data_IF_398007034373
#
_entry.id   IF_398007034373
#
_cell.length_a   1.000
_cell.length_b   1.000
_cell.length_c   1.000
_cell.angle_alpha   90.00
_cell.angle_beta   90.00
_cell.angle_gamma   90.00
#
_symmetry.space_group_name_H-M   'P 1'
#
loop_
_entity.id
_entity.type
_entity.pdbx_description
1 polymer ?
#
# COMPACT_ATOMS: atom_id res chain seq x y z
N UNK A 1 -7.34 -19.87 6.58
CA UNK A 1 -6.26 -19.10 6.32
C UNK A 1 -6.52 -17.82 6.52
N UNK A 2 -5.94 -16.56 7.62
CA UNK A 2 -5.87 -15.42 7.74
C UNK A 2 -4.68 -15.09 6.89
N UNK A 3 -4.85 -13.93 5.97
CA UNK A 3 -3.81 -13.01 4.95
C UNK A 3 -3.03 -12.84 6.22
N UNK A 4 -1.56 -12.65 5.81
CA UNK A 4 -0.28 -12.24 6.43
C UNK A 4 -1.17 -10.48 6.59
N UNK A 5 -0.66 -9.64 7.65
CA UNK A 5 -0.62 -8.62 7.64
C UNK A 5 0.19 -7.79 6.38
N UNK A 6 0.01 -7.00 6.20
CA UNK A 6 1.40 -5.82 5.34
C UNK A 6 2.51 -5.53 6.83
N UNK A 7 3.29 -5.39 6.44
CA UNK A 7 5.00 -5.26 7.06
C UNK A 7 5.81 -4.62 6.17
N UNK A 8 7.02 -4.16 6.76
CA UNK A 8 8.24 -3.99 5.88
C UNK A 8 8.50 -4.95 4.81
N UNK A 9 8.67 -4.45 3.57
CA UNK A 9 9.13 -5.60 2.48
C UNK A 9 7.91 -6.54 2.23
N UNK A 10 7.07 -6.19 2.84
CA UNK A 10 5.80 -6.96 1.55
C UNK A 10 5.12 -6.09 0.19
N UNK A 11 4.90 -7.01 -0.47
CA UNK A 11 4.20 -6.34 -1.69
C UNK A 11 2.73 -6.86 -1.85
N UNK A 12 2.25 -5.47 -1.73
CA UNK A 12 0.77 -5.13 -1.75
C UNK A 12 0.28 -4.98 -3.15
N UNK A 13 -1.01 -5.43 -3.17
CA UNK A 13 -1.92 -5.00 -4.59
C UNK A 13 -2.71 -4.21 -4.31
N UNK A 14 -2.91 -3.50 -4.34
CA UNK A 14 -3.92 -2.03 -4.06
C UNK A 14 -5.34 -2.02 -5.22
N UNK A 15 -6.10 -1.77 -5.02
CA UNK A 15 -6.92 -1.05 -6.06
C UNK A 15 -7.53 0.28 -5.72
N UNK A 16 -7.95 1.05 -6.95
CA UNK A 16 -8.03 2.73 -6.47
C UNK A 16 -8.46 2.67 -7.88
N UNK A 17 -10.01 3.67 -7.68
CA UNK A 17 -10.49 4.12 -8.95
C UNK A 17 -10.63 3.07 -9.94
N UNK A 18 -11.14 1.89 -9.61
CA UNK A 18 -11.14 0.35 -10.44
C UNK A 18 -9.93 -0.03 -11.46
N UNK A 19 -8.51 0.57 -10.79
CA UNK A 19 -7.07 0.30 -11.58
C UNK A 19 -6.50 -0.46 -10.32
N UNK A 20 -5.46 -1.68 -11.00
CA UNK A 20 -5.03 -2.34 -9.80
C UNK A 20 -3.49 -1.70 -9.66
N UNK A 21 -2.62 -1.76 -9.07
CA UNK A 21 -1.56 -1.50 -8.55
C UNK A 21 -0.77 -2.12 -7.69
N UNK A 22 0.67 -2.05 -7.87
CA UNK A 22 1.48 -3.30 -7.37
C UNK A 22 2.55 -2.68 -6.25
N UNK A 23 2.78 -2.50 -5.18
CA UNK A 23 3.99 -1.46 -4.47
C UNK A 23 4.65 -2.70 -3.61
N UNK A 24 5.78 -2.82 -3.56
CA UNK A 24 6.69 -3.00 -2.07
C UNK A 24 7.23 -1.80 -1.26
N UNK A 25 6.67 -2.07 -0.08
CA UNK A 25 6.97 -1.10 1.46
C UNK A 25 8.12 -1.35 1.40
N UNK A 26 9.16 -0.38 1.68
CA UNK A 26 10.04 -0.06 2.36
C UNK A 26 10.63 0.67 2.74
N UNK A 27 12.21 0.96 3.20
CA UNK A 27 12.24 2.31 4.03
C UNK A 27 12.69 3.22 2.83
N UNK A 28 12.46 4.86 3.48
CA UNK A 28 13.02 5.71 2.63
C UNK A 28 14.01 6.16 1.93
N UNK A 29 15.26 5.67 2.52
CA UNK A 29 16.44 5.31 1.23
C UNK A 29 17.01 4.37 0.65
N UNK A 30 15.58 2.99 0.39
CA UNK A 30 15.55 1.93 -0.23
C UNK A 30 14.09 2.64 -1.80
N UNK A 31 13.61 3.71 -1.88
CA UNK A 31 12.63 4.06 -2.93
C UNK A 31 13.20 4.23 -4.17
N UNK A 32 12.02 3.41 -4.87
CA UNK A 32 12.59 3.30 -6.50
C UNK A 32 10.66 3.02 -6.64
N UNK A 33 10.47 4.69 -7.03
CA UNK A 33 8.57 4.62 -8.02
C UNK A 33 8.77 4.08 -9.33
N UNK A 34 9.70 4.14 -10.13
CA UNK A 34 9.73 3.04 -11.22
C UNK A 34 9.54 1.76 -10.89
N UNK A 35 10.13 1.01 -10.44
CA UNK A 35 9.95 -0.36 -9.45
C UNK A 35 8.66 -0.47 -8.82
N UNK A 36 8.02 0.68 -8.04
CA UNK A 36 6.93 0.08 -7.53
C UNK A 36 7.03 0.16 -6.03
N UNK A 37 8.95 0.65 -5.67
CA UNK A 37 8.67 0.45 -4.38
C UNK A 37 8.10 1.96 -3.57
N UNK A 38 8.01 1.84 -2.75
CA UNK A 38 7.18 3.29 -1.98
C UNK A 38 7.36 3.00 -0.10
N UNK A 39 7.76 4.33 0.30
CA UNK A 39 8.47 4.47 1.40
C UNK A 39 6.85 4.02 2.85
N UNK A 40 7.64 2.90 3.65
CA UNK A 40 6.42 2.75 4.92
C UNK A 40 5.93 4.47 5.80
N UNK A 41 6.98 5.15 5.29
CA UNK A 41 6.73 6.34 5.66
C UNK A 41 5.73 7.61 5.03
N UNK A 42 5.76 6.97 4.01
CA UNK A 42 4.44 7.95 2.76
C UNK A 42 3.37 7.79 3.01
N UNK A 43 2.52 8.88 2.94
CA UNK A 43 0.67 8.42 3.30
C UNK A 43 0.27 7.10 3.21
N UNK A 44 0.37 6.61 1.81
CA UNK A 44 -0.09 5.00 1.72
C UNK A 44 0.08 4.33 2.18
N UNK A 45 1.54 4.01 2.45
CA UNK A 45 2.68 3.46 3.23
C UNK A 45 1.87 3.07 4.53
N UNK A 46 2.05 4.53 4.70
CA UNK A 46 1.00 4.07 6.47
C UNK A 46 -0.18 3.98 6.40
N UNK A 47 -1.12 4.17 5.90
CA UNK A 47 -2.13 3.86 5.70
C UNK A 47 -2.44 2.12 5.30
N UNK A 48 -1.81 1.58 4.62
CA UNK A 48 -1.06 0.15 4.41
C UNK A 48 -0.74 -0.51 5.57
N UNK A 49 0.03 0.10 6.33
CA UNK A 49 0.96 -0.77 7.39
C UNK A 49 0.21 -1.87 8.18
N UNK A 50 0.17 -2.84 8.51
CA UNK A 50 -0.71 -3.87 9.63
C UNK A 50 -2.17 -4.40 8.89
N UNK A 51 -2.29 -3.56 7.68
CA UNK A 51 -3.83 -3.74 7.36
C UNK A 51 -3.58 -5.63 6.73
N UNK A 52 -4.62 -5.69 6.12
CA UNK A 52 -4.98 -7.10 5.51
C UNK A 52 -5.60 -7.18 4.14
N UNK A 53 -5.36 -8.22 3.73
CA UNK A 53 -5.82 -8.51 2.43
C UNK A 53 -7.45 -8.47 2.64
N UNK A 54 -8.77 -7.34 1.66
CA UNK A 54 -9.85 -7.34 1.48
C UNK A 54 -10.54 -5.69 2.47
N UNK A 55 -9.14 -5.73 3.31
CA UNK A 55 -9.39 -4.21 4.39
C UNK A 55 -9.18 -3.24 2.67
N UNK A 56 -10.14 -1.94 3.72
CA UNK A 56 -10.05 -0.71 2.73
C UNK A 56 -9.08 0.43 3.58
N UNK A 57 -8.85 1.27 2.88
CA UNK A 57 -7.85 2.46 3.60
C UNK A 57 -8.13 3.88 3.26
N UNK A 58 -8.06 4.92 3.78
CA UNK A 58 -8.18 6.35 2.72
C UNK A 58 -7.10 7.13 3.53
N UNK A 59 -6.18 7.56 2.33
CA UNK A 59 -5.04 8.19 2.40
C UNK A 59 -5.36 9.57 1.75
N UNK A 60 -4.80 10.60 2.47
CA UNK A 60 -5.32 11.62 2.61
C UNK A 60 -4.19 12.23 1.07
N UNK A 61 -4.72 12.71 0.31
CA UNK A 61 -4.11 13.47 -0.92
C UNK A 61 -4.28 15.04 -0.79
N UNK A 62 -3.44 15.98 -1.65
CA UNK A 62 -3.55 16.96 -1.77
C UNK A 62 -4.85 17.49 -2.10
N UNK A 63 -5.77 16.64 -2.96
CA UNK A 63 -6.81 17.19 -3.54
C UNK A 63 -8.15 16.49 -2.78
N UNK A 64 -8.37 15.66 -1.44
CA UNK A 64 -9.29 15.32 -0.57
C UNK A 64 -8.51 13.80 -0.32
N UNK A 65 -9.63 12.67 -0.12
CA UNK A 65 -9.20 11.76 0.21
C UNK A 65 -9.51 10.25 -0.42
N UNK A 66 -8.66 9.95 -0.73
CA UNK A 66 -8.62 8.62 -2.02
C UNK A 66 -8.57 7.34 -1.31
N UNK A 67 -9.50 6.44 -1.57
CA UNK A 67 -9.82 5.01 -1.02
C UNK A 67 -9.31 4.31 -1.83
N UNK A 68 -8.33 2.96 -1.02
CA UNK A 68 -7.13 2.17 -1.83
C UNK A 68 -8.41 0.78 -0.79
N UNK A 69 -8.36 -0.29 -1.93
CA UNK A 69 -8.85 -1.42 -1.28
C UNK A 69 -7.45 -2.80 -1.39
N UNK A 70 -7.16 -3.18 -0.89
CA UNK A 70 -6.22 -4.32 -0.45
C UNK A 70 -6.62 -5.82 -1.40
N UNK A 71 -6.34 -5.81 -2.21
CA UNK A 71 -6.51 -7.12 -2.88
C UNK A 71 -5.48 -8.31 -2.66
N UNK A 72 -4.37 -7.71 -2.83
CA UNK A 72 -3.63 -9.18 -2.25
C UNK A 72 -2.24 -8.77 -1.42
N UNK A 73 -1.69 -9.58 -0.47
CA UNK A 73 -0.35 -9.13 0.11
C UNK A 73 0.73 -10.53 -0.38
N UNK A 74 1.53 -10.05 -0.48
CA UNK A 74 2.87 -11.75 -0.64
C UNK A 74 3.88 -11.01 -0.09
#
# INVERSE_FOLDING_TARGET
MKSRPVILYSKVTVRVNNTEYIFKLVRSDEINITQGKISIEAPLGKALLNKRAKEKVWVKTPIGKTKYQIIAID
#
